data_IF_161188852169
#
_entry.id   IF_161188852169
#
_cell.length_a   1.000
_cell.length_b   1.000
_cell.length_c   1.000
_cell.angle_alpha   90.00
_cell.angle_beta   90.00
_cell.angle_gamma   90.00
#
_symmetry.space_group_name_H-M   'P 1'
#
loop_
_entity.id
_entity.type
_entity.pdbx_description
1 polymer ?
#
# COMPACT_ATOMS: atom_id res chain seq x y z
N UNK A 1 -28.03 14.92 -13.14
CA UNK A 1 -26.63 14.21 -13.15
C UNK A 1 -26.42 13.25 -12.80
N UNK A 2 -25.98 12.13 -13.69
CA UNK A 2 -26.26 10.91 -12.83
C UNK A 2 -24.67 10.04 -12.64
N UNK A 3 -24.45 9.43 -11.27
CA UNK A 3 -23.71 8.77 -10.83
C UNK A 3 -23.95 7.45 -11.00
N UNK A 4 -22.90 6.63 -11.54
CA UNK A 4 -23.32 5.28 -11.56
C UNK A 4 -21.85 4.87 -10.57
N UNK A 5 -21.60 3.99 -9.85
CA UNK A 5 -20.45 3.72 -8.74
C UNK A 5 -20.36 2.15 -9.08
N UNK A 6 -19.57 1.26 -10.06
CA UNK A 6 -20.19 -0.51 -10.52
C UNK A 6 -18.73 -0.94 -9.89
N UNK A 7 -18.65 -2.09 -8.85
CA UNK A 7 -17.42 -2.72 -8.71
C UNK A 7 -17.37 -3.54 -9.84
N UNK A 8 -15.80 -3.90 -10.73
CA UNK A 8 -15.51 -4.17 -11.76
C UNK A 8 -14.18 -5.09 -11.02
N UNK A 9 -14.44 -6.45 -11.69
CA UNK A 9 -13.74 -7.50 -11.15
C UNK A 9 -12.02 -6.99 -12.23
N UNK A 10 -10.56 -7.46 -11.74
CA UNK A 10 -9.42 -6.74 -12.01
C UNK A 10 -9.50 -7.25 -13.84
N UNK A 11 -9.81 -8.55 -14.22
CA UNK A 11 -9.50 -8.97 -15.63
C UNK A 11 -10.41 -8.08 -16.34
N UNK A 12 -11.64 -7.50 -16.17
CA UNK A 12 -12.76 -7.02 -17.21
C UNK A 12 -12.50 -5.62 -17.21
N UNK A 13 -11.09 -5.16 -16.14
CA UNK A 13 -11.01 -3.50 -16.25
C UNK A 13 -10.50 -2.87 -17.43
N UNK A 14 -9.37 -3.72 -18.14
CA UNK A 14 -9.37 -3.34 -19.63
C UNK A 14 -10.64 -2.82 -20.66
N UNK A 15 -11.46 -3.98 -20.76
CA UNK A 15 -12.58 -4.38 -21.78
C UNK A 15 -13.25 -3.18 -21.26
N UNK A 16 -13.75 -2.65 -20.16
CA UNK A 16 -14.42 -1.58 -19.72
C UNK A 16 -14.22 -0.60 -20.07
N UNK A 17 -12.77 -0.11 -20.09
CA UNK A 17 -12.05 1.08 -20.24
C UNK A 17 -11.92 1.21 -21.60
N UNK A 18 -11.69 0.11 -21.98
CA UNK A 18 -11.93 0.04 -23.97
C UNK A 18 -13.43 0.69 -24.59
N UNK A 19 -14.37 -0.36 -23.81
CA UNK A 19 -16.03 0.10 -23.92
C UNK A 19 -16.59 1.45 -23.91
N UNK A 20 -15.57 2.03 -22.99
CA UNK A 20 -16.27 3.28 -22.23
C UNK A 20 -15.71 4.40 -23.25
N UNK A 21 -14.50 4.23 -23.89
CA UNK A 21 -13.99 5.06 -24.77
C UNK A 21 -14.25 5.07 -26.01
N UNK A 22 -14.85 3.90 -26.92
CA UNK A 22 -15.77 4.03 -27.97
C UNK A 22 -16.93 4.36 -27.99
N UNK A 23 -17.74 4.44 -26.19
CA UNK A 23 -18.82 5.28 -26.32
C UNK A 23 -18.52 6.97 -26.66
N UNK A 24 -17.26 6.92 -26.44
CA UNK A 24 -17.15 8.87 -26.39
C UNK A 24 -17.28 9.17 -24.46
N UNK A 25 -16.84 8.12 -23.95
CA UNK A 25 -16.92 8.23 -22.83
C UNK A 25 -15.31 8.62 -21.75
N UNK A 26 -15.28 9.88 -20.81
CA UNK A 26 -14.41 9.89 -20.37
C UNK A 26 -13.61 8.72 -18.98
N UNK A 27 -12.62 8.52 -19.08
CA UNK A 27 -12.02 7.53 -17.98
C UNK A 27 -11.62 8.24 -16.68
N UNK A 28 -12.19 8.96 -15.60
CA UNK A 28 -11.86 9.95 -14.84
C UNK A 28 -10.93 9.49 -14.01
N UNK A 29 -11.06 8.04 -13.64
CA UNK A 29 -9.74 7.84 -12.33
C UNK A 29 -9.70 5.96 -12.82
N UNK A 30 -8.62 5.82 -13.45
CA UNK A 30 -8.32 4.76 -13.08
C UNK A 30 -7.07 5.05 -12.04
N UNK A 31 -7.49 4.85 -10.96
CA UNK A 31 -6.44 4.21 -9.77
C UNK A 31 -5.63 3.31 -9.91
N UNK A 32 -4.85 3.80 -10.69
CA UNK A 32 -3.34 2.88 -10.64
C UNK A 32 -2.89 2.81 -9.33
N UNK A 33 -2.87 1.81 -8.71
CA UNK A 33 -2.01 1.65 -7.45
C UNK A 33 -0.18 2.11 -7.89
N UNK A 34 -0.13 3.65 -7.77
CA UNK A 34 1.38 4.33 -7.97
C UNK A 34 2.31 3.23 -7.50
N UNK A 35 3.73 3.07 -7.80
CA UNK A 35 4.66 2.88 -7.89
C UNK A 35 5.47 3.83 -6.38
N UNK A 36 5.01 4.90 -6.22
CA UNK A 36 5.02 6.04 -5.06
C UNK A 36 4.46 5.52 -3.87
N UNK A 37 3.37 5.14 -4.04
CA UNK A 37 3.13 4.86 -2.87
C UNK A 37 3.41 3.41 -2.18
N UNK A 38 3.69 2.60 -2.96
CA UNK A 38 4.35 1.29 -2.26
C UNK A 38 6.20 2.04 -1.54
N UNK A 39 6.78 2.92 -2.45
CA UNK A 39 7.66 3.47 -2.41
C UNK A 39 7.73 4.52 -1.05
N UNK A 40 6.67 5.29 -0.55
CA UNK A 40 6.16 5.94 0.82
C UNK A 40 6.25 5.22 1.59
N UNK A 41 5.44 4.09 1.69
CA UNK A 41 5.42 2.45 2.42
C UNK A 41 6.76 2.32 3.26
N UNK A 42 7.36 2.22 2.11
CA UNK A 42 8.77 1.70 2.29
C UNK A 42 9.74 2.49 3.08
N UNK A 43 9.61 3.48 2.61
CA UNK A 43 10.18 4.86 3.48
C UNK A 43 9.67 4.97 4.90
N UNK A 44 8.95 5.19 5.24
CA UNK A 44 7.78 5.06 6.54
C UNK A 44 8.70 4.13 7.43
N UNK A 45 8.44 2.62 6.75
CA UNK A 45 8.82 1.23 7.46
C UNK A 45 10.14 1.67 7.98
N UNK A 46 11.18 2.05 6.97
CA UNK A 46 12.66 1.71 7.33
C UNK A 46 12.86 3.63 8.17
N UNK A 47 12.08 4.19 8.23
CA UNK A 47 12.42 5.37 9.19
C UNK A 47 11.64 5.18 10.68
N UNK A 48 10.87 4.27 10.85
CA UNK A 48 10.62 3.44 11.54
C UNK A 48 11.13 2.68 12.33
N UNK A 49 11.99 1.90 10.98
CA UNK A 49 12.94 1.16 12.08
C UNK A 49 14.33 1.34 12.54
N UNK A 50 14.61 2.59 11.92
CA UNK A 50 15.94 3.83 12.37
C UNK A 50 15.30 4.04 14.14
N UNK A 51 14.25 4.59 14.04
CA UNK A 51 13.37 5.16 15.36
C UNK A 51 13.55 3.97 16.10
N UNK A 52 13.04 3.12 16.29
CA UNK A 52 13.44 1.81 16.87
C UNK A 52 14.51 1.64 17.53
N UNK A 53 15.77 1.51 16.11
CA UNK A 53 17.33 1.24 16.35
C UNK A 53 17.41 2.25 17.75
N UNK A 54 17.23 3.55 17.46
CA UNK A 54 17.91 5.36 18.30
C UNK A 54 17.00 4.65 19.50
N UNK A 55 16.03 4.19 19.54
CA UNK A 55 15.34 4.12 20.80
C UNK A 55 16.22 3.27 22.00
N UNK A 56 16.55 2.13 21.32
CA UNK A 56 16.91 0.94 21.86
C UNK A 56 18.54 1.21 22.41
N UNK A 57 19.41 2.30 21.39
CA UNK A 57 20.53 2.68 21.87
C UNK A 57 20.34 3.30 22.82
N UNK A 58 19.36 4.55 22.90
CA UNK A 58 19.12 5.55 23.90
C UNK A 58 18.55 4.70 25.52
N UNK A 59 18.22 3.52 25.62
CA UNK A 59 18.38 2.64 26.66
C UNK A 59 16.59 2.85 27.05
N UNK A 60 15.72 3.23 25.80
CA UNK A 60 14.25 3.69 26.16
C UNK A 60 13.46 2.46 25.66
N UNK A 61 13.60 1.79 24.98
CA UNK A 61 13.35 0.13 24.60
C UNK A 61 14.15 -0.85 24.92
N UNK A 62 13.60 -1.93 25.29
CA UNK A 62 14.56 -3.04 25.38
C UNK A 62 14.88 -3.47 24.21
N UNK A 63 16.44 -3.97 23.66
CA UNK A 63 16.45 -4.58 22.11
C UNK A 63 15.98 -6.38 22.76
N UNK A 64 15.55 -6.63 21.44
CA UNK A 64 14.98 -7.93 21.11
C UNK A 64 16.31 -8.48 21.18
N UNK A 65 15.66 -9.83 21.78
CA UNK A 65 16.87 -11.21 22.02
C UNK A 65 16.30 -11.81 21.03
N UNK A 66 17.37 -12.98 20.64
CA UNK A 66 17.09 -13.73 19.20
C UNK A 66 16.28 -14.56 19.77
N UNK A 67 15.99 -15.23 20.94
CA UNK A 67 14.69 -15.98 21.59
C UNK A 67 13.48 -15.40 21.30
N UNK A 68 13.73 -13.87 21.45
CA UNK A 68 12.13 -13.20 21.39
C UNK A 68 12.02 -13.42 20.11
N UNK A 69 12.51 -13.19 19.07
CA UNK A 69 12.40 -13.14 17.99
C UNK A 69 12.26 -14.52 17.15
N UNK A 70 12.35 -15.94 17.78
CA UNK A 70 12.21 -17.33 18.03
C UNK A 70 10.89 -17.94 18.70
N UNK A 71 10.34 -17.06 19.57
CA UNK A 71 9.48 -17.18 20.05
C UNK A 71 8.20 -16.55 20.45
N UNK A 72 7.79 -15.96 19.36
CA UNK A 72 6.67 -15.30 19.13
C UNK A 72 5.51 -15.75 17.73
N UNK A 73 6.00 -16.96 17.87
CA UNK A 73 5.15 -18.11 17.64
C UNK A 73 4.56 -19.19 18.27
N UNK A 74 3.72 -19.18 19.30
CA UNK A 74 2.98 -20.30 19.65
C UNK A 74 1.31 -19.39 19.69
#
# INVERSE_FOLDING_TARGET
>A
MALLTIKIPQNAKSRITEFVKELGGEVISVKRESSDSKKEVLLKEIEQGLSEVKQIRAGKTKSYTMADLLHDKQ
#
